data_IF_245431726944
#
_entry.id   IF_245431726944
#
_cell.length_a   1.000
_cell.length_b   1.000
_cell.length_c   1.000
_cell.angle_alpha   90.00
_cell.angle_beta   90.00
_cell.angle_gamma   90.00
#
_symmetry.space_group_name_H-M   'P 1'
#
loop_
_entity.id
_entity.type
_entity.pdbx_description
1 polymer ?
#
# COMPACT_ATOMS: atom_id res chain seq x y z
N UNK A 1 -26.58 -51.70 29.04
CA UNK A 1 -26.13 -50.82 27.93
C UNK A 1 -27.47 -50.08 27.87
N UNK A 2 -26.77 -48.54 28.19
CA UNK A 2 -28.56 -47.60 27.71
C UNK A 2 -27.35 -47.11 26.86
N UNK A 3 -27.78 -47.03 25.33
CA UNK A 3 -26.95 -45.77 24.25
C UNK A 3 -28.03 -44.84 24.37
N UNK A 4 -27.11 -43.69 24.87
CA UNK A 4 -28.02 -42.66 25.27
C UNK A 4 -27.96 -41.68 23.63
N UNK A 5 -29.14 -41.87 23.21
CA UNK A 5 -29.77 -41.07 21.76
C UNK A 5 -29.16 -39.86 21.88
N UNK A 6 -28.18 -39.42 21.14
CA UNK A 6 -28.18 -38.17 20.49
C UNK A 6 -28.89 -36.84 20.68
N UNK A 7 -29.43 -35.94 21.32
CA UNK A 7 -30.43 -35.17 21.34
C UNK A 7 -30.60 -34.26 19.65
N UNK A 8 -31.07 -34.63 18.76
CA UNK A 8 -31.26 -33.91 17.41
C UNK A 8 -31.48 -32.74 17.84
N UNK A 9 -30.97 -31.79 16.90
CA UNK A 9 -31.29 -30.44 16.82
C UNK A 9 -32.79 -30.30 15.57
N UNK A 10 -33.44 -29.10 16.48
CA UNK A 10 -34.70 -29.64 15.25
C UNK A 10 -34.92 -28.66 14.65
N UNK A 11 -35.43 -28.83 13.58
CA UNK A 11 -35.46 -28.37 11.87
C UNK A 11 -35.68 -26.87 12.48
N UNK A 12 -36.91 -26.38 13.11
CA UNK A 12 -36.93 -24.94 13.45
C UNK A 12 -35.93 -24.53 14.26
N UNK A 13 -35.09 -25.07 15.15
CA UNK A 13 -34.09 -24.46 15.49
C UNK A 13 -32.68 -23.96 14.28
N UNK A 14 -32.56 -24.88 13.67
CA UNK A 14 -31.53 -24.99 12.48
C UNK A 14 -32.48 -23.48 11.69
N UNK A 15 -33.50 -23.36 11.30
CA UNK A 15 -34.40 -22.83 10.32
C UNK A 15 -33.80 -21.39 11.32
N UNK A 16 -34.11 -21.13 12.53
CA UNK A 16 -33.79 -19.38 13.10
C UNK A 16 -32.32 -19.05 13.18
N UNK A 17 -31.15 -20.28 13.12
CA UNK A 17 -30.03 -19.96 13.36
C UNK A 17 -29.55 -19.06 11.89
N UNK A 18 -30.37 -19.93 10.71
CA UNK A 18 -30.13 -19.33 9.35
C UNK A 18 -30.50 -18.13 9.03
N UNK A 19 -31.46 -17.74 9.43
CA UNK A 19 -32.73 -16.24 9.16
C UNK A 19 -31.31 -15.53 9.89
N UNK A 20 -31.00 -15.75 11.31
CA UNK A 20 -30.37 -14.73 12.31
C UNK A 20 -28.58 -14.69 11.06
N UNK A 21 -27.86 -15.56 10.93
CA UNK A 21 -27.17 -15.37 10.25
C UNK A 21 -27.22 -14.71 8.69
N UNK A 22 -28.45 -14.78 8.02
CA UNK A 22 -28.58 -14.08 6.99
C UNK A 22 -28.84 -12.40 7.48
N UNK A 23 -29.24 -12.14 8.37
CA UNK A 23 -29.67 -11.01 9.08
C UNK A 23 -28.48 -10.01 9.20
N UNK A 24 -27.41 -10.92 9.65
CA UNK A 24 -26.30 -10.47 10.13
C UNK A 24 -25.11 -10.06 9.50
N UNK A 25 -25.00 -11.20 7.99
CA UNK A 25 -24.97 -11.28 7.14
C UNK A 25 -24.47 -9.92 6.20
N UNK A 26 -26.04 -9.54 5.89
CA UNK A 26 -26.70 -8.39 5.25
C UNK A 26 -26.03 -7.18 5.68
N UNK A 27 -25.71 -7.22 6.92
CA UNK A 27 -25.21 -6.03 7.32
C UNK A 27 -23.42 -5.71 7.46
N UNK A 28 -23.06 -7.22 7.70
CA UNK A 28 -21.66 -6.81 7.94
C UNK A 28 -20.87 -6.93 6.65
N UNK A 29 -21.22 -7.77 5.80
CA UNK A 29 -20.30 -7.95 4.35
C UNK A 29 -19.97 -6.14 4.02
N UNK A 30 -20.96 -5.60 3.15
CA UNK A 30 -20.79 -4.61 2.86
C UNK A 30 -19.70 -3.48 3.96
N UNK A 31 -20.00 -3.17 4.95
CA UNK A 31 -19.18 -2.75 6.28
C UNK A 31 -17.93 -3.23 6.39
N UNK A 32 -17.37 -4.56 5.87
CA UNK A 32 -16.58 -5.72 6.17
C UNK A 32 -14.98 -5.38 4.89
N UNK A 33 -16.18 -5.03 3.54
CA UNK A 33 -15.76 -4.64 2.75
C UNK A 33 -15.14 -3.55 2.29
N UNK A 34 -15.42 -2.31 2.48
CA UNK A 34 -15.74 -1.02 2.54
C UNK A 34 -13.89 -0.79 4.25
N UNK A 35 -14.18 -1.81 5.23
CA UNK A 35 -13.10 -1.10 6.16
C UNK A 35 -11.88 -2.29 5.50
N UNK A 36 -11.69 -3.29 4.17
CA UNK A 36 -10.49 -3.95 3.98
C UNK A 36 -10.05 -3.05 3.03
N UNK A 37 -10.88 -2.22 2.20
CA UNK A 37 -10.10 -0.89 1.27
C UNK A 37 -9.43 -0.43 2.17
N UNK A 38 -9.96 0.16 3.05
CA UNK A 38 -8.89 1.46 4.17
C UNK A 38 -8.62 0.90 4.58
N UNK A 39 -8.15 0.18 5.08
CA UNK A 39 -7.07 -0.87 5.66
C UNK A 39 -6.13 -1.31 4.57
N UNK A 40 -6.08 -1.52 3.31
CA UNK A 40 -5.32 -1.13 2.31
C UNK A 40 -4.61 -0.24 1.71
N UNK A 41 -5.31 0.62 1.64
CA UNK A 41 -4.99 1.84 1.68
C UNK A 41 -3.90 2.62 2.50
N UNK A 42 -4.23 2.16 4.22
CA UNK A 42 -3.47 2.93 4.99
C UNK A 42 -2.06 1.82 5.10
N UNK A 43 -2.23 0.91 4.55
CA UNK A 43 -0.66 -0.08 4.49
C UNK A 43 -0.25 0.08 3.54
N UNK A 44 -0.33 0.68 2.26
CA UNK A 44 0.48 0.92 1.16
C UNK A 44 0.86 2.73 1.31
N UNK A 45 0.12 3.36 2.09
CA UNK A 45 0.35 4.60 2.26
C UNK A 45 1.46 4.39 3.21
N UNK A 46 1.31 3.70 4.49
CA UNK A 46 2.95 3.89 5.21
C UNK A 46 4.01 3.23 5.15
N UNK A 47 4.10 2.23 4.17
CA UNK A 47 4.92 1.81 3.25
C UNK A 47 5.65 2.36 2.19
N UNK A 48 4.91 3.11 1.69
CA UNK A 48 5.13 4.25 0.74
C UNK A 48 6.30 5.33 1.47
N UNK A 49 5.79 5.63 2.53
CA UNK A 49 6.21 6.94 3.70
C UNK A 49 7.66 6.08 4.20
N UNK A 50 7.67 5.22 4.10
CA UNK A 50 8.55 4.28 5.38
C UNK A 50 9.74 3.73 4.11
N UNK A 51 9.33 3.60 3.05
CA UNK A 51 10.65 3.39 1.42
C UNK A 51 10.90 4.75 1.37
N UNK A 52 10.34 5.75 1.13
CA UNK A 52 10.70 6.86 0.60
C UNK A 52 11.86 7.38 1.80
N UNK A 53 11.26 7.29 2.84
CA UNK A 53 12.48 7.45 4.10
C UNK A 53 13.69 6.46 4.07
N UNK A 54 13.46 5.20 3.76
CA UNK A 54 14.93 3.89 3.66
C UNK A 54 15.38 4.75 2.11
N UNK A 55 15.01 5.28 1.71
CA UNK A 55 15.46 5.23 0.20
C UNK A 55 16.61 6.53 0.62
N UNK A 56 15.69 7.80 1.23
CA UNK A 56 16.72 8.69 1.39
C UNK A 56 17.90 8.19 2.54
N UNK A 57 17.42 7.93 3.74
CA UNK A 57 18.80 7.39 4.80
C UNK A 57 19.36 6.04 3.68
N UNK A 58 19.60 5.49 3.15
CA UNK A 58 20.56 4.80 2.26
C UNK A 58 20.96 5.54 1.15
N UNK A 59 20.18 6.53 0.70
CA UNK A 59 21.28 7.62 0.08
C UNK A 59 22.03 8.75 0.86
N UNK A 60 21.78 8.85 1.74
CA UNK A 60 22.55 9.87 2.79
C UNK A 60 23.93 8.71 3.35
N UNK A 61 23.80 7.37 3.65
CA UNK A 61 24.48 6.41 4.70
C UNK A 61 25.79 6.08 3.54
N UNK A 62 25.36 5.86 2.04
CA UNK A 62 25.92 4.79 1.15
C UNK A 62 26.80 5.95 0.12
N UNK A 63 26.23 7.36 0.27
CA UNK A 63 26.42 8.55 -0.72
C UNK A 63 26.59 7.77 -2.21
N UNK A 64 25.45 7.16 -2.24
CA UNK A 64 24.88 6.53 -3.83
C UNK A 64 23.62 6.39 -4.03
N UNK A 65 23.04 6.22 -4.93
CA UNK A 65 21.69 5.62 -5.02
C UNK A 65 22.02 4.86 -6.26
N UNK A 66 21.07 3.54 -6.30
CA UNK A 66 21.25 2.52 -7.02
C UNK A 66 19.72 2.31 -8.11
N UNK A 67 19.73 2.26 -9.07
CA UNK A 67 18.69 1.90 -10.10
C UNK A 67 17.42 1.03 -9.76
N UNK A 68 17.88 0.31 -8.77
CA UNK A 68 16.62 -0.74 -8.62
C UNK A 68 16.58 -0.16 -6.22
N UNK A 69 14.97 0.25 -6.58
CA UNK A 69 14.57 0.76 -5.21
C UNK A 69 14.71 -0.04 -4.16
N UNK A 70 14.47 -1.40 -4.55
CA UNK A 70 14.36 -3.10 -3.72
C UNK A 70 15.44 -2.80 -3.09
N UNK A 71 16.60 -2.93 -3.38
CA UNK A 71 18.36 -2.43 -3.05
C UNK A 71 18.11 -1.34 -1.61
N UNK A 72 17.47 -0.20 -2.08
CA UNK A 72 17.27 0.92 -0.91
C UNK A 72 16.62 0.94 0.13
N UNK A 73 15.18 -0.05 -0.13
CA UNK A 73 14.08 0.00 0.94
C UNK A 73 13.60 -1.33 0.60
N UNK A 74 13.43 -1.73 1.69
CA UNK A 74 12.56 -3.25 2.18
C UNK A 74 11.17 -3.18 1.93
N UNK A 75 11.16 -1.69 2.20
CA UNK A 75 9.63 -1.46 2.31
C UNK A 75 8.68 -1.50 0.36
N UNK A 76 9.85 -0.95 -0.09
CA UNK A 76 9.85 -1.15 -1.93
C UNK A 76 9.68 -2.77 -2.47
N UNK A 77 10.86 -3.40 -1.40
CA UNK A 77 10.98 -4.45 -1.99
C UNK A 77 9.75 -5.46 -1.56
N UNK A 78 8.91 -4.96 -0.23
CA UNK A 78 7.91 -6.62 -0.06
C UNK A 78 6.81 -5.43 -0.61
N UNK A 79 6.65 -4.58 -1.08
CA UNK A 79 5.24 -3.86 -2.09
C UNK A 79 5.75 -4.71 -3.35
N UNK A 80 6.48 -4.37 -3.98
CA UNK A 80 7.23 -5.07 -4.98
C UNK A 80 6.93 -6.95 -5.16
N UNK A 81 6.96 -7.71 -4.00
CA UNK A 81 6.44 -9.24 -3.92
C UNK A 81 5.14 -9.15 -3.52
N UNK A 82 4.65 -8.06 -3.12
CA UNK A 82 2.85 -8.10 -2.66
C UNK A 82 2.13 -7.75 -3.81
N UNK A 83 2.34 -7.80 -5.19
CA UNK A 83 1.91 -6.89 -6.14
C UNK A 83 1.42 -5.64 -6.52
N UNK A 84 1.99 -5.10 -5.09
CA UNK A 84 1.47 -3.45 -4.46
C UNK A 84 2.41 -2.21 -5.45
N UNK A 85 3.04 -2.81 -6.06
CA UNK A 85 4.60 -2.21 -6.69
C UNK A 85 5.34 -2.90 -7.67
N UNK A 86 5.17 -2.05 -8.66
CA UNK A 86 6.15 -2.68 -9.77
C UNK A 86 7.44 -1.42 -10.40
N UNK A 87 8.48 -2.01 -9.99
CA UNK A 87 9.76 -1.32 -10.33
C UNK A 87 10.27 -1.24 -11.65
N UNK A 88 10.78 -0.15 -12.45
CA UNK A 88 11.50 0.49 -13.30
C UNK A 88 12.87 0.70 -13.28
N UNK A 89 13.84 -0.32 -12.94
CA UNK A 89 15.05 0.07 -13.26
C UNK A 89 15.99 1.01 -14.06
N UNK A 90 14.85 1.37 -15.26
CA UNK A 90 15.80 2.38 -15.73
C UNK A 90 15.22 3.57 -15.68
N UNK A 91 14.06 3.67 -15.26
CA UNK A 91 13.74 5.14 -14.83
C UNK A 91 13.76 5.65 -12.72
N UNK A 92 14.62 4.46 -12.38
CA UNK A 92 14.56 4.18 -11.48
C UNK A 92 13.31 4.56 -10.22
N UNK A 93 12.40 4.34 -10.40
CA UNK A 93 11.24 4.48 -9.92
C UNK A 93 10.08 3.35 -9.80
N UNK A 94 9.97 2.95 -8.38
CA UNK A 94 8.58 2.14 -8.34
C UNK A 94 7.50 3.29 -8.52
N UNK A 95 6.49 2.38 -9.08
CA UNK A 95 5.25 2.98 -9.57
C UNK A 95 4.51 1.71 -8.91
N UNK A 96 3.33 2.17 -8.07
CA UNK A 96 2.44 1.67 -6.57
C UNK A 96 1.19 1.83 -7.46
N UNK A 97 0.60 0.34 -7.61
CA UNK A 97 -0.62 -0.38 -7.65
C UNK A 97 -1.81 -0.19 -6.92
N UNK A 98 -2.86 0.15 -7.10
CA UNK A 98 -3.88 0.10 -6.31
C UNK A 98 -5.66 -0.31 -6.82
N UNK A 99 -5.86 -1.13 -6.58
CA UNK A 99 -7.20 -1.08 -6.73
C UNK A 99 -7.01 -1.75 -8.49
N UNK A 100 -7.81 -1.29 -9.63
CA UNK A 100 -7.67 -1.42 -11.03
C UNK A 100 -6.52 -0.09 -11.69
N UNK A 101 -5.51 0.57 -10.43
CA UNK A 101 -4.90 1.63 -11.16
C UNK A 101 -3.70 1.00 -10.63
N UNK A 102 -2.65 1.14 -12.42
CA UNK A 102 -1.58 0.62 -12.31
C UNK A 102 -0.28 1.53 -12.09
N UNK A 103 -0.94 3.08 -12.19
CA UNK A 103 -0.12 4.03 -11.61
C UNK A 103 -0.63 5.49 -11.07
N UNK A 104 -1.19 4.72 -9.28
CA UNK A 104 -1.61 5.49 -8.17
C UNK A 104 -0.85 6.66 -7.79
N UNK A 105 0.59 5.93 -7.38
CA UNK A 105 1.29 6.85 -6.92
C UNK A 105 2.84 6.09 -7.44
N UNK A 106 4.19 7.27 -7.50
CA UNK A 106 5.17 6.97 -8.13
C UNK A 106 6.70 7.39 -7.14
N UNK A 107 6.97 6.66 -6.54
CA UNK A 107 8.23 7.23 -6.11
C UNK A 107 9.54 7.06 -7.02
N UNK A 108 10.07 8.43 -7.63
CA UNK A 108 11.39 8.21 -8.31
C UNK A 108 12.75 9.23 -7.96
N UNK A 109 13.34 8.12 -7.71
CA UNK A 109 15.15 8.75 -7.83
C UNK A 109 15.74 9.40 -8.46
N UNK A 110 15.11 11.06 -9.28
CA UNK A 110 15.94 11.57 -10.10
C UNK A 110 17.17 11.88 -10.29
N UNK A 111 18.04 11.26 -10.67
CA UNK A 111 19.58 11.76 -10.90
C UNK A 111 19.87 13.36 -11.64
N UNK A 112 19.94 14.21 -11.04
CA UNK A 112 20.49 15.34 -11.80
C UNK A 112 21.98 15.21 -12.12
N UNK A 113 22.45 15.79 -12.74
CA UNK A 113 24.06 16.08 -12.64
C UNK A 113 24.75 16.20 -11.86
N UNK A 114 24.17 17.06 -10.76
CA UNK A 114 25.14 17.38 -9.02
C UNK A 114 24.40 16.63 -7.88
N UNK A 115 22.98 16.38 -8.29
CA UNK A 115 21.92 16.18 -6.98
C UNK A 115 21.13 15.20 -7.32
N UNK A 116 20.60 14.41 -6.21
CA UNK A 116 20.10 13.58 -6.41
C UNK A 116 18.70 13.75 -5.92
N UNK A 117 17.59 13.67 -6.04
CA UNK A 117 15.99 14.32 -5.56
C UNK A 117 15.23 12.94 -5.26
N UNK A 118 14.58 12.72 -4.22
CA UNK A 118 13.26 11.98 -4.56
C UNK A 118 11.99 12.64 -4.47
N UNK A 119 11.13 11.69 -5.48
CA UNK A 119 9.87 12.45 -5.64
C UNK A 119 8.68 11.37 -5.83
N UNK A 120 7.84 12.11 -5.15
CA UNK A 120 6.39 11.29 -5.14
C UNK A 120 5.76 12.31 -6.12
N UNK A 121 5.26 11.20 -7.18
CA UNK A 121 4.26 11.79 -8.27
C UNK A 121 2.99 10.55 -8.15
N UNK A 122 1.64 11.58 -8.27
CA UNK A 122 0.53 11.03 -8.58
C UNK A 122 0.27 10.75 -10.09
N UNK A 123 0.12 9.45 -10.64
CA UNK A 123 -0.67 9.55 -11.61
C UNK A 123 -2.47 9.72 -11.50
N UNK A 124 -2.86 9.29 -12.62
CA UNK A 124 -4.67 9.45 -13.08
C UNK A 124 -5.64 8.68 -12.37
N UNK A 125 -5.84 8.97 -10.86
CA UNK A 125 -6.62 7.87 -10.21
C UNK A 125 -8.10 7.29 -10.74
N UNK A 126 -8.56 8.17 -12.13
CA UNK A 126 -9.74 7.61 -13.06
C UNK A 126 -10.64 7.95 -12.27
N UNK A 127 -11.50 6.57 -11.71
CA UNK A 127 -12.82 6.61 -10.81
C UNK A 127 -12.90 5.52 -9.61
N UNK A 128 -11.24 5.44 -9.73
CA UNK A 128 -11.06 4.19 -8.03
C UNK A 128 -10.93 4.61 -7.33
N UNK A 129 -11.23 4.59 -5.95
CA UNK A 129 -11.60 5.17 -4.85
C UNK A 129 -11.02 5.07 -4.00
N UNK A 130 -9.85 4.18 -3.60
CA UNK A 130 -9.13 3.45 -3.40
C UNK A 130 -7.41 4.40 -3.33
N UNK A 131 -6.91 4.60 -4.58
CA UNK A 131 -6.46 5.50 -5.56
C UNK A 131 -6.69 6.74 -4.94
N UNK A 132 -7.56 7.55 -5.29
CA UNK A 132 -8.29 8.64 -4.65
C UNK A 132 -7.24 8.82 -3.33
N UNK A 133 -7.51 7.56 -2.31
CA UNK A 133 -7.82 7.90 -0.72
C UNK A 133 -6.51 7.84 -0.54
N UNK A 134 -6.06 7.14 -1.76
CA UNK A 134 -4.39 6.34 -1.07
C UNK A 134 -3.65 8.13 -1.34
N UNK A 135 -3.93 8.94 -2.79
CA UNK A 135 -3.11 9.84 -2.93
C UNK A 135 -3.50 10.95 -2.06
N UNK A 136 -4.65 10.54 -0.84
CA UNK A 136 -5.07 12.18 -0.18
C UNK A 136 -4.73 11.71 1.17
N UNK A 137 -3.72 10.51 1.41
CA UNK A 137 -3.23 9.87 2.29
C UNK A 137 -2.00 10.50 2.48
N UNK A 138 -1.47 10.64 1.21
CA UNK A 138 0.16 10.79 1.50
C UNK A 138 0.33 12.89 0.66
N UNK A 139 1.01 13.47 2.08
CA UNK A 139 1.66 14.78 1.49
C UNK A 139 2.86 14.78 0.45
N UNK A 140 1.98 15.13 -0.56
CA UNK A 140 3.05 15.12 -1.73
C UNK A 140 3.91 16.66 -1.66
N UNK A 141 3.67 17.63 -0.50
CA UNK A 141 3.85 18.89 -0.44
C UNK A 141 5.94 19.05 0.07
N UNK A 142 5.77 17.88 0.72
CA UNK A 142 7.01 17.70 1.09
C UNK A 142 8.20 16.72 0.48
N UNK A 143 8.07 17.15 -0.84
CA UNK A 143 8.62 16.30 -2.35
C UNK A 143 8.88 17.33 -3.53
N UNK A 144 10.19 17.76 -3.47
CA UNK A 144 10.97 16.98 -4.19
C UNK A 144 12.14 16.88 -2.58
N UNK A 145 12.62 15.39 -2.06
CA UNK A 145 13.20 15.71 -1.24
C UNK A 145 14.77 15.35 -1.80
N UNK A 146 15.77 16.04 -1.17
CA UNK A 146 17.33 16.50 -1.71
C UNK A 146 17.66 15.12 -0.85
N UNK A 147 18.17 14.19 -1.73
CA UNK A 147 18.93 13.16 -1.12
C UNK A 147 20.63 13.60 -1.18
N UNK A 148 20.65 14.65 -2.03
CA UNK A 148 22.67 14.46 -2.04
C UNK A 148 22.27 15.57 -3.23
N UNK A 149 23.88 16.89 -2.62
CA UNK A 149 24.16 18.18 -3.26
C UNK A 149 24.75 18.70 -2.69
N UNK A 150 25.15 20.17 -3.28
CA UNK A 150 26.10 20.63 -2.45
C UNK A 150 25.48 21.69 -1.95
N UNK A 151 23.94 21.68 -2.01
CA UNK A 151 23.17 22.58 -1.20
C UNK A 151 22.46 22.11 -0.15
N UNK A 152 23.18 20.96 1.01
CA UNK A 152 22.76 20.88 2.03
C UNK A 152 23.39 21.90 3.05
N UNK A 153 22.33 22.89 3.06
CA UNK A 153 22.73 23.88 3.95
C UNK A 153 22.31 23.10 5.62
N UNK A 154 23.49 23.05 6.66
CA UNK A 154 23.14 22.64 7.57
C UNK A 154 22.51 23.33 9.07
#
# INVERSE_FOLDING_TARGET
MHTALHKAFTMIELIFVIVILGILAAVAIPKLAATRGDAQVSKIAMNIMTGASEIASYAMSQAKTEDNLSVMSNAVANMEASGEASISTAEKKAVIQVGSVNDCATIQVQTGANDDNLTISFGDPGSDTLCVGLQGAIDASQYPMKLRGTSVNY
#
